data_IF_112898108434
#
_entry.id   IF_112898108434
#
_cell.length_a   1.000
_cell.length_b   1.000
_cell.length_c   1.000
_cell.angle_alpha   90.00
_cell.angle_beta   90.00
_cell.angle_gamma   90.00
#
_symmetry.space_group_name_H-M   'P 1'
#
loop_
_entity.id
_entity.type
_entity.pdbx_description
1 polymer ?
#
# COMPACT_ATOMS: atom_id res chain seq x y z
N UNK A 1 9.32 5.94 -16.18
CA UNK A 1 8.51 4.52 -16.34
C UNK A 1 9.06 3.45 -16.12
N UNK A 2 10.46 3.31 -16.49
CA UNK A 2 11.60 2.17 -16.51
C UNK A 2 11.48 1.95 -14.71
N UNK A 3 11.99 2.78 -14.02
CA UNK A 3 11.99 2.59 -12.67
C UNK A 3 11.00 1.65 -12.18
N UNK A 4 9.13 2.33 -12.64
CA UNK A 4 7.91 1.44 -11.85
C UNK A 4 7.88 0.28 -12.63
N UNK A 5 8.46 0.10 -13.89
CA UNK A 5 7.63 -0.91 -14.24
C UNK A 5 8.61 -2.08 -13.52
N UNK A 6 10.06 -1.63 -13.63
CA UNK A 6 10.46 -2.78 -13.16
C UNK A 6 10.40 -2.88 -11.70
N UNK A 7 9.91 -2.52 -10.92
CA UNK A 7 9.60 -2.26 -9.53
C UNK A 7 8.27 -3.51 -9.80
N UNK A 8 7.30 -3.33 -10.52
CA UNK A 8 6.17 -3.89 -10.53
C UNK A 8 6.65 -5.98 -10.89
N UNK A 9 7.93 -5.48 -11.99
CA UNK A 9 8.24 -6.82 -12.24
C UNK A 9 8.65 -7.76 -11.57
N UNK A 10 9.28 -7.39 -9.71
CA UNK A 10 9.76 -7.77 -8.95
C UNK A 10 9.05 -8.58 -8.04
N UNK A 11 7.05 -8.26 -8.34
CA UNK A 11 6.31 -9.25 -7.69
C UNK A 11 6.02 -10.30 -7.86
N UNK A 12 6.63 -11.33 -6.86
CA UNK A 12 6.15 -12.76 -7.10
C UNK A 12 4.56 -13.32 -7.30
N UNK A 13 4.12 -12.42 -6.40
CA UNK A 13 2.32 -12.92 -6.93
C UNK A 13 1.24 -11.78 -6.20
N UNK A 14 0.40 -11.73 -7.02
CA UNK A 14 -0.39 -10.51 -6.60
C UNK A 14 -1.73 -11.16 -6.04
N UNK A 15 -2.95 -10.23 -5.50
CA UNK A 15 -3.86 -10.81 -5.07
C UNK A 15 -5.04 -9.47 -5.03
N UNK A 16 -6.14 -9.89 -4.88
CA UNK A 16 -7.30 -8.94 -4.67
C UNK A 16 -7.31 -8.70 -3.01
N UNK A 17 -7.52 -7.65 -2.86
CA UNK A 17 -7.32 -7.40 -1.48
C UNK A 17 -8.74 -8.02 -0.86
N UNK A 18 -9.86 -8.33 -1.91
CA UNK A 18 -11.54 -8.45 -1.12
C UNK A 18 -10.73 -10.39 -1.00
N UNK A 19 -10.19 -10.49 -1.92
CA UNK A 19 -9.52 -12.31 -1.61
C UNK A 19 -9.33 -12.39 -0.47
N UNK A 20 -8.10 -11.71 -0.53
CA UNK A 20 -7.12 -12.02 0.88
C UNK A 20 -7.93 -11.95 2.25
N UNK A 21 -8.78 -10.99 2.22
CA UNK A 21 -9.97 -10.54 3.19
C UNK A 21 -11.21 -12.01 3.62
N UNK A 22 -11.77 -12.35 2.29
CA UNK A 22 -11.88 -13.37 2.38
C UNK A 22 -11.64 -14.77 3.01
N UNK A 23 -10.62 -15.39 2.13
CA UNK A 23 -10.18 -16.33 2.01
C UNK A 23 -8.70 -16.35 2.69
N UNK A 24 -8.42 -15.56 3.12
CA UNK A 24 -7.07 -15.11 4.45
C UNK A 24 -5.71 -15.18 3.31
N UNK A 25 -4.64 -15.08 4.36
CA UNK A 25 -3.65 -15.18 3.95
C UNK A 25 -2.54 -16.06 3.92
N UNK A 26 -3.10 -17.22 3.71
CA UNK A 26 -2.10 -18.87 4.46
C UNK A 26 -1.15 -19.13 3.01
N UNK A 27 -1.58 -18.44 1.67
CA UNK A 27 -0.89 -18.29 0.32
C UNK A 27 0.33 -17.82 0.40
N UNK A 28 0.40 -16.51 1.47
CA UNK A 28 1.40 -15.73 1.60
C UNK A 28 2.43 -16.30 2.91
N UNK A 29 3.82 -16.22 2.51
CA UNK A 29 4.90 -16.69 2.75
C UNK A 29 5.49 -16.15 4.35
N UNK A 30 5.90 -16.57 5.17
CA UNK A 30 5.46 -16.01 6.38
C UNK A 30 7.10 -15.57 6.26
N UNK A 31 8.03 -14.95 5.79
CA UNK A 31 8.93 -14.40 5.68
C UNK A 31 9.16 -12.98 5.45
N UNK A 32 10.52 -12.69 5.06
CA UNK A 32 10.45 -10.93 5.18
C UNK A 32 10.58 -10.61 3.74
N UNK A 33 10.12 -9.55 3.17
CA UNK A 33 10.43 -8.71 1.85
C UNK A 33 9.33 -7.19 2.00
N UNK A 34 9.10 -6.81 0.26
CA UNK A 34 8.60 -5.71 0.35
C UNK A 34 7.35 -5.98 -0.47
N UNK A 35 6.27 -5.58 0.24
CA UNK A 35 5.04 -5.43 -0.35
C UNK A 35 4.54 -4.20 -1.10
N UNK A 36 3.21 -4.32 -2.21
CA UNK A 36 2.92 -2.86 -2.80
C UNK A 36 1.45 -3.09 -3.01
N UNK A 37 0.78 -2.30 -2.72
CA UNK A 37 -0.64 -1.88 -3.62
C UNK A 37 -0.89 -1.21 -4.48
N UNK A 38 -1.48 -1.89 -5.62
CA UNK A 38 -1.38 -0.96 -6.74
C UNK A 38 -3.37 -1.41 -7.04
N UNK A 39 -2.85 -0.31 -7.96
CA UNK A 39 -4.31 -0.22 -9.04
C UNK A 39 -4.49 -1.13 -10.03
N UNK A 40 -5.60 -2.03 -10.42
CA UNK A 40 -6.02 -2.88 -11.57
C UNK A 40 -5.65 -2.14 -12.92
N UNK A 41 -6.08 -2.35 -13.69
CA UNK A 41 -5.79 -1.89 -15.02
C UNK A 41 -6.74 -0.55 -15.45
N UNK A 42 -7.57 -1.18 -15.51
CA UNK A 42 -9.05 -0.69 -15.79
C UNK A 42 -9.97 -0.22 -14.76
N UNK A 43 -9.50 -0.12 -13.43
CA UNK A 43 -9.71 0.92 -12.34
C UNK A 43 -9.62 2.34 -12.84
N UNK A 44 -10.65 3.07 -12.33
CA UNK A 44 -10.46 4.23 -12.11
C UNK A 44 -10.54 4.86 -10.52
N UNK A 45 -9.63 5.71 -10.71
CA UNK A 45 -8.94 5.86 -9.18
C UNK A 45 -9.88 7.80 -8.39
N UNK A 46 -11.20 7.10 -7.67
CA UNK A 46 -11.92 8.27 -7.06
C UNK A 46 -11.62 8.59 -5.48
N UNK A 47 -10.94 9.59 -5.07
CA UNK A 47 -10.47 9.69 -3.43
C UNK A 47 -11.37 10.22 -2.84
N UNK A 48 -12.15 9.63 -1.69
CA UNK A 48 -13.25 10.06 -1.08
C UNK A 48 -13.16 11.18 -0.02
N UNK A 49 -13.79 11.83 0.57
CA UNK A 49 -12.94 12.50 2.05
C UNK A 49 -13.76 11.66 3.30
N UNK A 50 -14.10 10.48 2.93
CA UNK A 50 -14.38 9.31 3.95
C UNK A 50 -13.37 8.04 3.95
N UNK A 51 -13.20 7.63 4.97
CA UNK A 51 -12.20 5.86 4.93
C UNK A 51 -13.04 4.83 5.51
N UNK A 52 -12.54 4.00 4.54
CA UNK A 52 -13.41 2.54 5.11
C UNK A 52 -12.65 1.95 6.62
N UNK A 53 -11.65 2.68 6.90
CA UNK A 53 -10.81 1.85 7.79
C UNK A 53 -10.70 3.10 8.95
N UNK A 54 -10.92 3.00 10.44
CA UNK A 54 -10.78 3.40 11.12
C UNK A 54 -10.89 5.27 10.99
N UNK A 55 -11.54 6.29 11.92
CA UNK A 55 -11.77 7.12 10.99
C UNK A 55 -10.92 8.08 12.39
N UNK A 56 -10.68 7.79 13.32
CA UNK A 56 -10.22 8.53 14.65
C UNK A 56 -9.04 7.19 15.45
N UNK A 57 -8.03 8.05 15.77
CA UNK A 57 -7.03 7.19 16.57
C UNK A 57 -6.63 7.79 17.62
N UNK A 58 -7.01 8.02 18.60
CA UNK A 58 -6.25 8.83 20.15
C UNK A 58 -6.55 9.97 19.66
N UNK A 59 -7.86 10.12 19.08
CA UNK A 59 -8.61 11.58 19.11
C UNK A 59 -7.96 12.55 17.90
N UNK A 60 -7.20 11.77 16.88
CA UNK A 60 -6.89 12.56 15.93
C UNK A 60 -7.65 11.65 14.67
N UNK A 61 -8.04 12.48 14.00
CA UNK A 61 -8.08 11.85 12.74
C UNK A 61 -7.62 11.27 11.53
N UNK A 62 -8.08 9.94 10.68
CA UNK A 62 -7.50 9.26 10.70
C UNK A 62 -7.50 9.75 8.67
N UNK A 63 -8.35 10.40 8.75
CA UNK A 63 -8.39 11.09 7.39
C UNK A 63 -7.97 12.05 6.56
N UNK A 64 -7.00 11.84 5.84
CA UNK A 64 -6.44 13.11 5.04
C UNK A 64 -7.53 14.25 4.09
N UNK A 65 -7.12 15.05 4.04
CA UNK A 65 -7.93 16.28 2.78
C UNK A 65 -8.01 15.35 1.68
N UNK A 66 -8.90 15.23 0.99
CA UNK A 66 -9.18 14.42 -0.59
C UNK A 66 -8.67 15.67 -1.64
N UNK A 67 -8.48 17.11 -1.33
CA UNK A 67 -7.84 17.35 -1.91
C UNK A 67 -6.60 17.28 -1.93
N UNK A 68 -5.66 17.30 -1.29
CA UNK A 68 -4.72 17.20 -1.21
C UNK A 68 -4.20 15.73 -1.71
N UNK A 69 -4.67 14.73 -1.00
CA UNK A 69 -4.67 13.44 -2.00
C UNK A 69 -4.42 13.67 -3.26
N UNK A 70 -5.56 14.49 -3.74
CA UNK A 70 -6.09 14.26 -5.62
C UNK A 70 -4.98 14.92 -6.17
N UNK A 71 -4.50 15.75 -5.39
CA UNK A 71 -3.11 16.68 -6.26
C UNK A 71 -1.78 16.13 -6.31
N UNK A 72 -1.88 15.37 -5.00
CA UNK A 72 -0.51 14.12 -5.28
C UNK A 72 -0.62 13.21 -5.92
N UNK A 73 -2.05 12.31 -6.59
CA UNK A 73 -2.05 11.46 -6.93
C UNK A 73 -1.88 11.91 -8.85
N UNK A 74 -2.33 12.86 -9.18
CA UNK A 74 -2.14 13.64 -10.53
C UNK A 74 -0.39 13.39 -10.58
N UNK A 75 0.05 13.05 -9.93
CA UNK A 75 1.81 13.91 -10.42
C UNK A 75 2.17 12.31 -9.46
N UNK A 76 1.67 11.25 -9.62
CA UNK A 76 2.31 9.69 -9.54
C UNK A 76 2.00 9.03 -10.43
N UNK A 77 2.52 7.79 -10.96
CA UNK A 77 2.59 6.62 -12.00
C UNK A 77 1.12 6.52 -11.97
N UNK A 78 0.29 6.79 -10.85
CA UNK A 78 -1.08 6.35 -10.76
C UNK A 78 -1.24 4.73 -11.00
N UNK A 79 -0.53 3.95 -10.50
CA UNK A 79 -0.53 2.43 -10.30
C UNK A 79 0.19 1.77 -8.88
N UNK A 80 1.35 2.16 -8.83
CA UNK A 80 1.77 2.05 -7.36
C UNK A 80 1.12 3.09 -6.17
N UNK A 81 0.45 2.48 -5.48
CA UNK A 81 -0.21 3.61 -4.31
C UNK A 81 -0.02 3.38 -3.31
N UNK A 82 1.13 2.47 -3.17
CA UNK A 82 1.91 2.29 -1.70
C UNK A 82 2.66 1.10 -1.68
N UNK A 83 3.94 1.35 -1.31
CA UNK A 83 5.20 0.59 -0.94
C UNK A 83 5.16 0.60 0.65
N UNK A 84 5.36 -1.10 1.01
CA UNK A 84 5.63 -1.16 2.54
C UNK A 84 6.40 -2.37 2.42
N UNK A 85 7.15 -2.43 3.73
CA UNK A 85 8.41 -3.74 4.01
C UNK A 85 7.83 -4.38 5.16
N UNK A 86 8.34 -5.66 5.22
CA UNK A 86 7.94 -6.52 6.40
C UNK A 86 9.23 -7.34 6.78
N UNK A 87 9.84 -6.99 7.74
CA UNK A 87 11.11 -7.14 8.76
C UNK A 87 10.82 -8.78 9.87
N UNK A 88 11.99 -8.85 10.73
CA UNK A 88 11.73 -10.10 11.48
C UNK A 88 10.83 -10.26 12.57
N UNK A 89 10.12 -8.82 13.11
CA UNK A 89 9.41 -8.92 13.79
C UNK A 89 7.94 -9.10 13.09
N UNK A 90 7.87 -8.52 11.92
CA UNK A 90 6.02 -9.03 11.66
C UNK A 90 6.27 -8.94 9.93
N UNK A 91 6.24 -10.45 9.09
CA UNK A 91 7.18 -10.70 8.24
C UNK A 91 5.72 -10.66 7.56
N UNK A 92 5.78 -10.96 6.07
CA UNK A 92 4.95 -10.83 4.84
C UNK A 92 3.62 -10.99 5.36
N UNK A 93 3.17 -12.00 5.80
CA UNK A 93 2.21 -12.49 5.58
C UNK A 93 1.50 -12.19 7.19
N UNK A 94 2.05 -11.49 8.30
CA UNK A 94 1.36 -10.70 9.42
C UNK A 94 1.22 -9.39 8.98
N UNK A 95 2.12 -9.22 8.11
CA UNK A 95 2.44 -7.57 7.72
C UNK A 95 0.84 -7.21 6.70
N UNK A 96 0.73 -7.99 6.20
CA UNK A 96 -0.33 -8.04 4.86
C UNK A 96 -1.61 -8.12 5.76
N UNK A 97 -1.77 -9.31 6.35
CA UNK A 97 -2.74 -9.39 7.03
C UNK A 97 -3.53 -7.83 8.09
N UNK A 98 -2.67 -7.45 9.11
CA UNK A 98 -2.75 -6.21 9.45
C UNK A 98 -3.02 -5.22 8.60
N UNK A 99 -2.73 -4.78 7.38
CA UNK A 99 -3.35 -4.01 6.33
C UNK A 99 -4.31 -3.84 5.75
N UNK A 100 -4.78 -5.64 5.70
CA UNK A 100 -6.25 -5.90 4.66
C UNK A 100 -7.19 -6.01 5.83
N UNK A 101 -6.88 -5.93 6.98
CA UNK A 101 -8.09 -6.00 8.46
C UNK A 101 -8.41 -4.73 8.78
N UNK A 102 -6.96 -3.60 8.64
CA UNK A 102 -7.49 -2.49 9.08
C UNK A 102 -7.86 -1.79 8.19
N UNK A 103 -8.03 -2.36 6.69
CA UNK A 103 -8.94 -1.79 6.22
C UNK A 103 -10.56 -1.77 6.19
N UNK A 104 -10.97 -3.28 6.70
CA UNK A 104 -12.10 -3.25 7.12
C UNK A 104 -12.44 -3.17 8.56
N UNK A 105 -11.80 -2.20 9.18
CA UNK A 105 -12.02 -1.97 10.81
C UNK A 105 -12.08 -3.04 11.87
N UNK A 106 -11.02 -4.15 11.37
CA UNK A 106 -10.71 -4.97 12.41
C UNK A 106 -9.57 -4.76 13.23
N UNK A 107 -8.83 -3.88 12.79
CA UNK A 107 -7.62 -3.55 13.73
C UNK A 107 -7.19 -2.42 13.37
N UNK A 108 -6.44 -1.15 14.29
CA UNK A 108 -5.54 -0.62 14.34
C UNK A 108 -4.12 -0.21 14.52
N UNK A 109 -3.49 -1.29 13.79
CA UNK A 109 -2.19 -1.35 14.36
C UNK A 109 -1.52 -0.89 12.75
N UNK A 110 -2.54 -0.67 11.83
CA UNK A 110 -1.30 -0.76 10.40
C UNK A 110 -2.16 0.80 9.55
N UNK A 111 -1.32 1.46 10.52
CA UNK A 111 -1.73 3.33 9.97
C UNK A 111 -0.90 3.64 8.83
N UNK A 112 0.12 2.88 8.58
CA UNK A 112 0.72 3.57 7.08
C UNK A 112 0.24 3.15 6.05
N UNK A 113 0.29 3.87 5.16
CA UNK A 113 -0.51 3.38 4.02
C UNK A 113 -1.62 3.80 4.16
N UNK A 114 -2.50 4.17 4.85
CA UNK A 114 -3.92 4.69 5.29
C UNK A 114 -4.62 5.26 4.57
N UNK A 115 -4.28 6.28 3.71
CA UNK A 115 -4.58 6.70 2.58
C UNK A 115 -5.41 5.92 1.49
N UNK A 116 -4.88 4.87 1.34
CA UNK A 116 -5.51 3.76 0.31
C UNK A 116 -6.78 3.31 0.36
N UNK A 117 -7.65 3.57 1.93
CA UNK A 117 -8.66 3.41 2.22
C UNK A 117 -9.42 4.36 2.18
N UNK A 118 -9.36 5.71 1.82
CA UNK A 118 -9.89 6.50 1.15
C UNK A 118 -10.25 6.69 -0.54
N UNK A 119 -10.10 5.51 -0.81
CA UNK A 119 -10.05 5.22 -2.82
C UNK A 119 -11.53 4.32 -2.67
N UNK A 120 -12.27 5.11 -3.59
CA UNK A 120 -13.94 4.18 -3.80
C UNK A 120 -13.72 3.33 -3.84
N UNK A 121 -14.10 1.95 -3.76
CA UNK A 121 -14.14 0.40 -4.14
C UNK A 121 -12.51 -0.20 -3.97
N UNK A 122 -11.69 0.29 -2.54
CA UNK A 122 -10.83 -0.30 -2.35
C UNK A 122 -10.32 -1.66 -1.85
N UNK A 123 -11.19 -2.27 -1.67
CA UNK A 123 -11.23 -3.96 -1.44
C UNK A 123 -11.23 -4.60 -3.11
N UNK A 124 -11.32 -3.64 -4.03
CA UNK A 124 -10.69 -4.30 -5.87
C UNK A 124 -9.38 -4.31 -6.04
N UNK A 125 -8.51 -3.18 -5.47
CA UNK A 125 -7.52 -3.25 -5.62
C UNK A 125 -6.08 -4.31 -4.79
N UNK A 126 -5.44 -4.38 -5.51
CA UNK A 126 -4.51 -5.07 -5.47
C UNK A 126 -3.02 -5.41 -4.72
N UNK A 127 -2.48 -6.58 -4.44
CA UNK A 127 -1.55 -6.28 -3.51
C UNK A 127 -0.68 -7.27 -4.13
N UNK A 128 0.77 -6.83 -4.32
CA UNK A 128 1.73 -7.70 -4.51
C UNK A 128 2.46 -7.53 -3.77
N UNK A 129 3.75 -8.53 -3.71
CA UNK A 129 4.88 -9.13 -2.81
C UNK A 129 6.24 -9.77 -3.34
N UNK A 130 7.29 -9.32 -2.71
CA UNK A 130 8.62 -10.06 -3.52
C UNK A 130 9.66 -10.27 -1.86
N UNK A 131 9.97 -11.65 -1.94
CA UNK A 131 11.22 -11.99 -1.03
C UNK A 131 11.94 -11.31 -0.70
N UNK A 132 12.48 -10.48 -0.18
CA UNK A 132 13.86 -9.78 0.20
C UNK A 132 14.80 -9.71 1.31
N UNK A 133 15.62 -10.19 1.59
CA UNK A 133 16.61 -10.03 2.71
C UNK A 133 16.68 -8.89 3.40
N UNK A 134 16.99 -7.55 3.04
CA UNK A 134 17.02 -6.64 3.09
C UNK A 134 15.43 -5.11 2.73
N UNK A 135 14.67 -6.29 3.41
CA UNK A 135 13.58 -4.93 3.23
C UNK A 135 13.72 -3.59 3.33
N UNK A 136 14.38 -3.39 4.60
CA UNK A 136 14.09 -1.51 4.99
C UNK A 136 14.96 -1.30 3.80
N UNK A 137 16.35 -1.53 3.42
CA UNK A 137 16.86 -1.12 2.58
C UNK A 137 16.52 -1.15 1.21
N UNK A 138 16.23 -1.91 1.03
CA UNK A 138 15.17 -1.87 -0.20
C UNK A 138 14.05 -0.82 -0.29
N UNK A 139 12.68 -1.18 0.83
CA UNK A 139 11.90 -0.16 0.26
C UNK A 139 12.56 1.54 0.16
N UNK A 140 13.71 2.09 1.04
CA UNK A 140 14.30 2.87 1.10
C UNK A 140 14.49 3.25 -0.30
N UNK A 141 15.30 2.32 -0.73
CA UNK A 141 15.99 2.61 -2.49
C UNK A 141 14.73 2.48 -3.48
N UNK A 142 13.18 1.88 -3.53
CA UNK A 142 12.27 2.05 -4.06
C UNK A 142 11.94 3.16 -4.23
N UNK A 143 11.86 3.73 -3.15
CA UNK A 143 10.96 4.82 -2.80
C UNK A 143 11.62 5.69 -3.22
N UNK A 144 13.51 5.91 -3.23
CA UNK A 144 14.19 7.18 -3.43
C UNK A 144 14.15 6.86 -5.32
N UNK A 145 14.07 5.81 -5.64
CA UNK A 145 14.03 6.00 -7.06
C UNK A 145 12.39 6.52 -8.02
N UNK A 146 11.41 6.31 -6.82
CA UNK A 146 9.89 6.87 -7.36
C UNK A 146 10.05 8.17 -7.09
N UNK A 147 10.53 8.87 -6.14
CA UNK A 147 10.20 9.61 -5.85
C UNK A 147 11.31 10.77 -7.23
N UNK A 148 12.46 10.13 -7.35
CA UNK A 148 13.46 10.73 -8.25
C UNK A 148 12.55 10.80 -9.85
N UNK A 149 11.66 10.01 -9.94
CA UNK A 149 11.13 9.75 -11.49
C UNK A 149 9.34 10.81 -11.39
N UNK A 150 8.81 10.41 -10.06
CA UNK A 150 8.04 11.51 -10.63
C UNK A 150 7.43 12.69 -9.10
N UNK A 151 8.75 13.15 -8.57
CA UNK A 151 9.20 14.30 -7.66
C UNK A 151 8.07 14.40 -6.43
N UNK A 152 7.24 13.05 -6.22
CA UNK A 152 6.50 12.70 -5.63
C UNK A 152 6.71 11.31 -4.91
N UNK A 153 6.40 11.19 -3.57
CA UNK A 153 5.79 9.64 -3.46
C UNK A 153 4.71 8.88 -3.98
N UNK A 154 4.87 7.21 -3.92
CA UNK A 154 3.12 6.72 -4.07
C UNK A 154 2.20 7.51 -3.29
N UNK A 155 1.05 7.52 -3.64
CA UNK A 155 -0.43 8.11 -3.13
C UNK A 155 -0.29 8.38 -1.45
N UNK A 156 -0.02 7.03 -1.18
CA UNK A 156 0.09 6.33 0.80
C UNK A 156 0.79 6.34 1.61
N UNK A 157 2.33 6.88 0.86
CA UNK A 157 3.57 6.88 1.21
C UNK A 157 4.11 8.31 1.12
N UNK A 158 4.50 8.73 2.73
CA UNK A 158 4.36 10.08 3.00
C UNK A 158 5.70 10.67 3.13
N UNK A 159 6.58 9.37 3.59
CA UNK A 159 8.38 9.79 3.96
C UNK A 159 8.99 8.43 3.60
N UNK A 160 10.58 8.40 3.20
CA UNK A 160 11.27 7.97 2.76
C UNK A 160 12.12 7.49 4.31
N UNK A 161 11.64 5.92 4.70
CA UNK A 161 12.33 5.36 6.19
C UNK A 161 11.74 5.98 7.21
#
# INVERSE_FOLDING_TARGET
>A
MKGVVTMIELLENIYLINNLYDYGVSNIPNEKGVYMVLKPKKMSINILSTTTAIEKYEDKSMIYDAIKLNTKYERTDKTVLYIGKAGDNNKLRGRIRQLVRYGYREVDNHRGGRAIWQIENNKDLLIGYFLCNSPESKEKELLKIYKGQYGVLPLANWKIG
#
